data_IF_027996649038
#
_entry.id   IF_027996649038
#
_cell.length_a   1.000
_cell.length_b   1.000
_cell.length_c   1.000
_cell.angle_alpha   90.00
_cell.angle_beta   90.00
_cell.angle_gamma   90.00
#
_symmetry.space_group_name_H-M   'P 1'
#
loop_
_entity.id
_entity.type
_entity.pdbx_description
1 polymer ?
#
# COMPACT_ATOMS: atom_id res chain seq x y z
N UNK A 1 -4.43 29.12 -5.44
CA UNK A 1 -4.54 30.72 -4.93
C UNK A 1 -4.35 30.79 -3.51
N UNK A 2 -4.30 31.59 -3.32
CA UNK A 2 -3.71 31.78 -1.99
C UNK A 2 -4.51 32.86 -1.57
N UNK A 3 -5.67 32.99 -1.48
CA UNK A 3 -6.55 34.17 -0.93
C UNK A 3 -7.35 33.42 -0.31
N UNK A 4 -8.64 33.89 0.57
CA UNK A 4 -10.03 33.33 1.10
C UNK A 4 -10.49 31.83 0.24
N UNK A 5 -10.53 32.17 -0.87
CA UNK A 5 -10.89 31.31 -1.98
C UNK A 5 -10.30 29.97 -2.12
N UNK A 6 -8.84 30.25 -1.43
CA UNK A 6 -7.82 28.69 -1.32
C UNK A 6 -8.49 27.21 -1.50
N UNK A 7 -7.98 26.64 -0.44
CA UNK A 7 -8.54 25.16 -0.36
C UNK A 7 -9.99 24.89 0.09
N UNK A 8 -10.57 26.05 1.11
CA UNK A 8 -11.54 25.84 1.77
C UNK A 8 -12.91 25.71 0.46
N UNK A 9 -12.77 26.47 -0.32
CA UNK A 9 -13.28 27.00 -1.55
C UNK A 9 -13.57 25.78 -2.59
N UNK A 10 -12.40 25.02 -3.09
CA UNK A 10 -12.05 23.91 -3.75
C UNK A 10 -13.39 22.80 -4.21
N UNK A 11 -13.76 22.52 -2.82
CA UNK A 11 -15.03 21.72 -2.71
C UNK A 11 -15.87 21.99 -3.24
N UNK A 12 -16.50 23.26 -2.78
CA UNK A 12 -17.61 24.05 -3.65
C UNK A 12 -17.86 24.90 -4.94
N UNK A 13 -16.34 24.76 -6.05
CA UNK A 13 -16.23 25.41 -7.14
C UNK A 13 -16.62 24.03 -8.19
N UNK A 14 -16.99 24.06 -8.71
CA UNK A 14 -17.15 23.54 -10.31
C UNK A 14 -15.62 22.80 -10.38
N UNK A 15 -15.39 21.64 -10.41
CA UNK A 15 -13.77 21.57 -10.11
C UNK A 15 -13.08 21.04 -8.48
N UNK A 16 -13.81 21.19 -7.81
CA UNK A 16 -13.54 21.06 -6.71
C UNK A 16 -12.20 20.17 -6.47
N UNK A 17 -11.61 19.74 -5.02
CA UNK A 17 -10.91 18.56 -4.59
C UNK A 17 -11.29 17.71 -5.39
N UNK A 18 -10.48 16.74 -5.88
CA UNK A 18 -10.75 14.91 -6.17
C UNK A 18 -9.90 14.60 -5.09
N UNK A 19 -10.61 14.22 -3.95
CA UNK A 19 -10.16 12.96 -3.02
C UNK A 19 -9.47 11.95 -3.83
N UNK A 20 -8.48 11.06 -3.72
CA UNK A 20 -7.78 10.58 -4.73
C UNK A 20 -7.83 9.28 -4.69
N UNK A 21 -8.50 8.63 -3.19
CA UNK A 21 -9.42 7.45 -3.47
C UNK A 21 -10.47 7.42 -4.93
N UNK A 22 -10.62 8.37 -5.18
CA UNK A 22 -11.63 7.87 -6.34
C UNK A 22 -11.42 7.62 -7.31
N UNK A 23 -9.79 7.73 -7.71
CA UNK A 23 -9.19 7.63 -9.00
C UNK A 23 -7.75 6.66 -8.96
N UNK A 24 -8.08 5.78 -7.56
CA UNK A 24 -6.92 4.77 -7.29
C UNK A 24 -6.91 3.94 -8.73
N UNK A 25 -7.51 3.14 -9.29
CA UNK A 25 -8.12 2.97 -10.70
C UNK A 25 -6.92 3.32 -11.91
N UNK A 26 -7.44 5.04 -11.92
CA UNK A 26 -6.47 5.20 -13.10
C UNK A 26 -5.12 5.77 -12.71
N UNK A 27 -4.23 5.99 -11.50
CA UNK A 27 -3.34 6.00 -10.75
C UNK A 27 -2.57 4.77 -10.85
N UNK A 28 -3.39 3.75 -10.71
CA UNK A 28 -2.27 2.24 -10.81
C UNK A 28 -2.14 2.00 -11.98
N UNK A 29 -2.85 2.81 -13.27
CA UNK A 29 -2.29 2.28 -14.53
C UNK A 29 -0.82 2.95 -15.08
N UNK A 30 -0.81 4.14 -14.18
CA UNK A 30 -0.14 5.31 -14.91
C UNK A 30 1.11 5.16 -13.97
N UNK A 31 1.90 3.98 -13.65
CA UNK A 31 3.44 3.69 -12.97
C UNK A 31 3.41 3.30 -11.71
N UNK A 32 2.35 3.03 -11.08
CA UNK A 32 2.35 2.14 -10.05
C UNK A 32 2.10 3.14 -8.80
N UNK A 33 2.44 4.09 -8.81
CA UNK A 33 2.08 5.17 -7.62
C UNK A 33 0.94 5.63 -6.83
N UNK A 34 0.74 4.36 -5.92
CA UNK A 34 -0.48 5.48 -5.29
C UNK A 34 -0.69 6.17 -4.47
N UNK A 35 -1.38 7.14 -4.00
CA UNK A 35 -1.54 8.21 -3.90
C UNK A 35 -2.52 8.48 -2.50
N UNK A 36 -1.98 8.66 -1.49
CA UNK A 36 -2.48 8.67 -0.24
C UNK A 36 -2.44 10.89 -0.03
N UNK A 37 -3.90 11.07 0.22
CA UNK A 37 -4.28 12.63 0.44
C UNK A 37 -5.04 12.28 1.72
N UNK A 38 -4.45 13.19 3.24
CA UNK A 38 -5.56 13.59 3.67
C UNK A 38 -6.18 15.24 3.90
N UNK A 39 -7.11 15.54 4.24
CA UNK A 39 -7.26 16.60 4.77
C UNK A 39 -6.94 17.07 6.15
N UNK A 40 -6.05 17.96 6.71
CA UNK A 40 -5.69 18.79 7.97
C UNK A 40 -7.07 18.90 8.82
N UNK A 41 -7.18 18.29 9.85
CA UNK A 41 -8.72 18.51 10.50
C UNK A 41 -8.30 19.62 11.12
N UNK A 42 -7.30 20.45 11.61
CA UNK A 42 -6.53 20.98 12.40
C UNK A 42 -6.32 22.58 11.14
N UNK A 43 -6.75 22.74 10.66
CA UNK A 43 -6.07 23.37 9.25
C UNK A 43 -7.22 23.29 7.95
N UNK A 44 -8.85 23.95 8.47
CA UNK A 44 -9.40 24.20 7.41
C UNK A 44 -8.60 24.73 6.01
N UNK A 45 -9.05 23.92 5.00
CA UNK A 45 -8.76 23.75 3.73
C UNK A 45 -7.45 23.22 3.76
N UNK A 46 -6.54 22.80 3.90
CA UNK A 46 -4.93 22.20 3.96
C UNK A 46 -5.22 21.18 3.42
N UNK A 47 -4.79 20.40 2.26
CA UNK A 47 -4.33 19.33 2.26
C UNK A 47 -3.36 18.94 2.50
N UNK A 48 -2.98 17.47 2.88
CA UNK A 48 -1.47 17.27 3.05
C UNK A 48 -1.56 15.71 2.89
N UNK A 49 -0.38 14.93 3.43
CA UNK A 49 0.06 12.95 3.41
C UNK A 49 -0.99 12.45 3.94
N UNK A 50 -1.72 11.50 3.62
CA UNK A 50 -2.23 10.35 4.56
C UNK A 50 -1.66 10.21 5.56
N UNK A 51 -2.00 10.43 6.88
CA UNK A 51 -1.51 10.09 8.57
C UNK A 51 -2.02 9.02 8.32
N UNK A 52 -0.93 8.15 9.16
CA UNK A 52 -1.74 6.63 9.17
C UNK A 52 -2.53 6.70 10.63
N UNK A 53 -3.24 5.90 10.94
CA UNK A 53 -4.07 5.55 11.91
C UNK A 53 -3.65 4.22 12.68
N UNK A 54 -2.42 4.14 13.64
CA UNK A 54 -1.98 3.69 14.33
C UNK A 54 -2.77 2.23 15.14
N UNK A 55 -4.13 2.04 15.22
CA UNK A 55 -5.19 0.99 15.54
C UNK A 55 -5.43 0.58 13.94
N UNK A 56 -5.50 1.01 12.78
CA UNK A 56 -5.31 0.62 11.66
C UNK A 56 -4.78 -0.49 11.22
N UNK A 57 -5.60 -1.97 10.30
CA UNK A 57 -5.00 -2.89 9.54
C UNK A 57 -4.65 -2.43 8.46
N UNK A 58 -3.36 -2.06 8.05
CA UNK A 58 -3.07 -1.45 6.55
C UNK A 58 -3.44 -2.69 6.27
N UNK A 59 -3.01 -4.02 6.24
CA UNK A 59 -3.28 -5.30 5.05
C UNK A 59 -4.69 -5.05 4.63
N UNK A 60 -5.72 -4.89 5.12
CA UNK A 60 -6.94 -4.84 5.11
C UNK A 60 -7.03 -4.66 3.68
N UNK A 61 -6.61 -3.15 3.23
CA UNK A 61 -7.10 -2.59 1.95
C UNK A 61 -5.95 -2.98 1.01
N UNK A 62 -4.86 -4.41 1.44
CA UNK A 62 -4.16 -4.24 -0.19
C UNK A 62 -4.39 -4.21 -1.52
N UNK A 63 -5.44 -5.41 -1.97
CA UNK A 63 -5.65 -5.00 -2.82
C UNK A 63 -6.29 -4.31 -3.48
N UNK A 64 -7.64 -3.00 -2.61
CA UNK A 64 -7.98 -1.96 -3.09
C UNK A 64 -6.84 -1.17 -3.77
N UNK A 65 -5.55 -1.23 -2.64
CA UNK A 65 -4.11 -0.37 -3.10
C UNK A 65 -3.64 -0.83 -4.23
N UNK A 66 -4.01 -2.16 -5.14
CA UNK A 66 -3.49 -2.49 -6.19
C UNK A 66 -2.14 -3.34 -5.62
N UNK A 67 -1.82 -3.43 -4.29
CA UNK A 67 -1.02 -4.60 -3.46
C UNK A 67 -1.58 -6.12 -3.86
N UNK A 68 -0.97 -7.23 -3.50
CA UNK A 68 -0.65 -8.63 -3.85
C UNK A 68 -0.31 -9.28 -2.82
N UNK A 69 -1.05 -10.48 -2.71
CA UNK A 69 -0.70 -12.02 -1.44
C UNK A 69 0.50 -12.90 -2.83
N UNK A 70 1.41 -13.61 -2.83
CA UNK A 70 1.59 -14.39 -2.82
C UNK A 70 2.65 -15.39 -1.88
N UNK A 71 2.89 -16.59 -2.29
CA UNK A 71 3.93 -17.41 -2.10
C UNK A 71 4.75 -18.07 -3.46
N UNK A 72 6.05 -17.00 -3.14
CA UNK A 72 6.68 -17.49 -4.80
C UNK A 72 7.31 -18.54 -5.13
N UNK A 73 7.75 -19.16 -3.76
CA UNK A 73 7.91 -20.74 -4.05
C UNK A 73 7.75 -21.73 -3.80
N UNK A 74 6.48 -21.87 -4.31
CA UNK A 74 5.30 -22.71 -4.24
C UNK A 74 5.41 -22.96 -6.08
N UNK A 75 4.84 -24.17 -6.28
CA UNK A 75 4.39 -24.30 -7.76
C UNK A 75 2.49 -23.26 -7.39
N UNK A 76 2.17 -23.13 -8.99
CA UNK A 76 1.04 -22.63 -9.23
C UNK A 76 -0.27 -23.72 -8.48
N UNK A 77 0.15 -24.89 -8.71
CA UNK A 77 -0.99 -26.02 -8.06
C UNK A 77 -0.91 -26.10 -6.71
N UNK A 78 0.06 -25.50 -6.06
CA UNK A 78 0.33 -25.76 -4.37
C UNK A 78 -0.54 -24.54 -3.71
N UNK A 79 -0.53 -23.70 -4.36
CA UNK A 79 -1.28 -21.83 -4.13
C UNK A 79 -2.79 -22.12 -4.40
N UNK A 80 -3.80 -21.77 -2.97
CA UNK A 80 -4.96 -21.10 -3.07
C UNK A 80 -4.46 -20.00 -2.67
N UNK A 81 -5.23 -19.21 -3.81
CA UNK A 81 -5.49 -17.71 -4.41
C UNK A 81 -6.55 -17.30 -3.32
N UNK A 82 -7.75 -18.08 -2.76
CA UNK A 82 -8.44 -18.03 -1.76
C UNK A 82 -7.77 -17.64 -0.59
N UNK A 83 -7.73 -18.94 -0.03
CA UNK A 83 -6.67 -18.79 0.71
C UNK A 83 -5.56 -18.03 1.67
N UNK A 84 -4.94 -17.36 0.64
CA UNK A 84 -3.86 -16.46 0.69
C UNK A 84 -4.89 -14.74 0.16
N UNK A 85 -5.98 -14.66 -0.12
CA UNK A 85 -6.50 -13.55 0.29
C UNK A 85 -7.09 -13.23 1.53
N UNK A 86 -7.48 -14.66 1.70
CA UNK A 86 -8.28 -14.49 3.81
C UNK A 86 -7.22 -14.51 4.63
N UNK A 87 -5.83 -14.68 4.14
CA UNK A 87 -5.10 -13.89 5.46
C UNK A 87 -5.00 -12.49 5.76
N UNK A 88 -5.49 -11.83 4.28
CA UNK A 88 -5.62 -9.84 4.19
C UNK A 88 -6.77 -9.22 4.48
N UNK A 89 -8.19 -10.16 5.05
CA UNK A 89 -9.62 -9.99 4.82
C UNK A 89 -10.33 -9.41 6.10
N UNK A 90 -9.55 -9.69 7.43
CA UNK A 90 -10.29 -9.82 8.34
C UNK A 90 -11.08 -10.93 8.83
N UNK A 91 -11.67 -11.71 7.93
CA UNK A 91 -12.59 -12.95 7.62
C UNK A 91 -11.94 -14.28 8.18
N UNK A 92 -11.78 -14.35 9.60
CA UNK A 92 -11.46 -15.25 10.01
C UNK A 92 -12.83 -17.30 9.71
N UNK A 93 -13.00 -17.35 8.12
CA UNK A 93 -13.67 -18.21 7.90
C UNK A 93 -12.65 -19.04 7.03
N UNK A 94 -11.55 -17.99 6.04
CA UNK A 94 -10.89 -18.78 4.91
C UNK A 94 -9.16 -18.52 6.06
N UNK A 95 -8.57 -19.08 5.91
CA UNK A 95 -6.65 -19.25 6.14
C UNK A 95 -6.08 -19.75 5.13
N UNK A 96 -5.00 -19.51 5.22
CA UNK A 96 -3.84 -20.51 4.45
C UNK A 96 -3.21 -21.54 5.27
N UNK A 97 -4.02 -22.32 4.57
CA UNK A 97 -3.83 -23.98 5.22
C UNK A 97 -2.43 -24.82 4.88
N UNK A 98 -1.28 -25.00 5.31
CA UNK A 98 -1.01 -25.76 5.53
C UNK A 98 -0.34 -27.00 6.66
N UNK A 99 -1.45 -27.36 6.81
CA UNK A 99 -1.84 -28.46 7.79
C UNK A 99 -1.38 -29.45 7.40
N UNK A 100 -1.14 -30.49 8.08
CA UNK A 100 -0.50 -31.91 7.49
C UNK A 100 -2.10 -32.80 7.53
N UNK A 101 -2.12 -33.03 6.12
CA UNK A 101 -2.95 -34.06 5.36
C UNK A 101 -2.88 -35.19 4.84
N UNK A 102 -3.33 -36.13 5.80
CA UNK A 102 -2.89 -37.76 5.60
C UNK A 102 -2.66 -37.58 4.09
N UNK A 103 -1.88 -38.93 3.86
CA UNK A 103 -1.68 -39.43 2.14
C UNK A 103 -0.96 -38.28 1.59
N UNK A 104 -1.01 -36.58 1.73
CA UNK A 104 -0.13 -35.52 0.91
C UNK A 104 0.60 -35.25 2.02
N UNK A 105 2.08 -34.87 0.80
CA UNK A 105 3.61 -34.14 1.30
C UNK A 105 3.04 -32.90 1.60
N UNK A 106 3.43 -32.56 2.44
CA UNK A 106 3.30 -30.89 2.49
C UNK A 106 4.66 -29.84 2.61
N UNK A 107 5.10 -29.80 2.04
CA UNK A 107 6.30 -28.97 2.34
C UNK A 107 6.08 -27.67 2.93
N UNK A 108 6.90 -27.42 4.32
CA UNK A 108 6.17 -26.22 5.04
C UNK A 108 7.35 -26.00 5.28
N UNK A 109 8.56 -25.76 5.67
CA UNK A 109 9.96 -25.61 5.63
C UNK A 109 10.52 -24.81 4.13
N UNK A 110 10.71 -23.65 5.05
CA UNK A 110 10.97 -22.65 3.35
C UNK A 110 9.75 -21.79 2.69
N UNK A 111 8.38 -22.35 3.05
CA UNK A 111 6.98 -21.67 2.71
C UNK A 111 7.48 -20.03 2.76
N UNK A 112 7.16 -19.46 1.91
CA UNK A 112 7.49 -16.97 2.03
C UNK A 112 5.86 -16.95 2.03
N UNK A 113 5.22 -16.52 2.41
CA UNK A 113 4.08 -15.86 2.19
C UNK A 113 4.61 -14.43 2.46
N UNK A 114 4.70 -14.00 0.58
CA UNK A 114 5.17 -12.53 0.18
C UNK A 114 3.76 -11.56 0.09
N UNK A 115 3.72 -10.18 0.67
CA UNK A 115 2.90 -9.18 0.42
C UNK A 115 3.17 -8.05 0.00
N UNK A 116 3.02 -7.23 -0.87
CA UNK A 116 2.90 -6.07 -1.37
C UNK A 116 2.06 -5.35 -0.98
N UNK A 117 2.20 -4.45 -0.07
CA UNK A 117 1.43 -3.35 0.69
C UNK A 117 0.65 -2.85 -0.82
N UNK A 118 1.15 -2.59 -1.53
CA UNK A 118 1.01 -1.37 -2.99
C UNK A 118 1.77 -0.16 -2.92
N UNK A 119 2.06 0.09 -1.46
CA UNK A 119 2.63 1.53 -1.20
C UNK A 119 3.74 1.17 -0.01
N UNK A 120 4.41 2.56 0.13
CA UNK A 120 5.38 2.47 0.98
C UNK A 120 4.32 2.99 2.39
N UNK A 121 4.64 2.26 3.32
CA UNK A 121 4.04 2.89 4.47
C UNK A 121 4.92 2.97 5.65
N UNK A 122 4.90 3.95 6.68
CA UNK A 122 5.88 3.77 7.91
C UNK A 122 5.42 2.47 9.07
N UNK A 123 6.11 1.11 8.92
CA UNK A 123 5.24 0.27 9.52
C UNK A 123 6.08 0.23 10.81
N UNK A 124 5.56 -0.90 12.05
CA UNK A 124 6.54 -0.61 13.25
C UNK A 124 5.54 -1.83 14.21
N UNK A 125 4.94 -2.26 13.82
CA UNK A 125 3.89 -3.73 14.05
C UNK A 125 3.68 -4.73 12.98
N UNK A 126 3.69 -5.96 13.60
CA UNK A 126 2.86 -7.00 13.01
C UNK A 126 2.79 -7.97 13.23
N UNK A 127 1.38 -8.24 13.38
CA UNK A 127 0.77 -9.27 13.97
C UNK A 127 0.30 -10.83 13.03
N UNK A 128 0.36 -11.83 13.47
CA UNK A 128 -0.22 -13.10 12.65
C UNK A 128 -0.69 -14.55 13.69
N UNK A 129 -1.45 -15.03 13.64
CA UNK A 129 -2.05 -15.70 13.99
C UNK A 129 -2.54 -17.40 13.00
N UNK A 130 -3.06 -18.03 13.78
CA UNK A 130 -3.84 -19.17 13.08
C UNK A 130 -5.20 -19.00 13.75
N UNK A 131 -6.52 -19.32 13.08
CA UNK A 131 -7.78 -19.32 13.59
C UNK A 131 -8.21 -19.64 15.16
N UNK A 132 -7.87 -18.86 15.68
CA UNK A 132 -8.43 -19.17 17.35
C UNK A 132 -10.59 -19.21 17.69
N UNK A 133 -11.27 -19.39 16.31
CA UNK A 133 -12.86 -19.10 16.67
C UNK A 133 -13.22 -20.35 17.65
N UNK A 134 -13.98 -20.47 17.95
CA UNK A 134 -15.09 -21.53 18.26
C UNK A 134 -15.29 -22.37 17.21
N UNK A 135 -15.58 -21.56 16.07
CA UNK A 135 -15.81 -22.68 14.48
C UNK A 135 -14.15 -23.44 14.50
N UNK A 136 -13.64 -23.02 14.40
CA UNK A 136 -11.86 -22.76 13.94
C UNK A 136 -11.14 -22.83 15.00
N UNK A 137 -10.89 -23.75 16.08
CA UNK A 137 -10.10 -24.47 17.27
C UNK A 137 -8.97 -24.58 17.32
N UNK A 138 -8.45 -23.96 15.66
CA UNK A 138 -6.89 -24.24 14.92
C UNK A 138 -5.57 -23.49 15.86
N UNK A 139 -5.77 -22.98 17.38
CA UNK A 139 -4.69 -22.68 17.50
C UNK A 139 -3.44 -23.19 18.17
N UNK A 140 -3.62 -24.44 18.16
CA UNK A 140 -2.53 -25.37 17.85
C UNK A 140 -1.46 -25.36 17.13
N UNK A 141 -1.74 -25.28 15.84
CA UNK A 141 -1.39 -24.98 14.28
C UNK A 141 -0.78 -23.68 13.81
N UNK A 142 -0.15 -23.44 14.92
CA UNK A 142 0.50 -21.90 14.47
C UNK A 142 1.97 -21.97 14.07
N UNK A 143 2.39 -21.45 13.28
CA UNK A 143 4.43 -21.06 12.97
C UNK A 143 4.83 -21.47 13.93
N UNK A 144 5.83 -22.47 13.85
CA UNK A 144 6.69 -23.10 14.98
C UNK A 144 7.85 -22.42 14.80
N UNK A 145 8.33 -22.13 13.82
CA UNK A 145 9.73 -20.92 13.11
C UNK A 145 9.38 -20.24 12.13
N UNK A 146 10.05 -19.40 12.27
CA UNK A 146 9.42 -18.04 11.10
C UNK A 146 10.89 -17.22 11.03
N UNK A 147 10.90 -16.76 9.86
CA UNK A 147 11.88 -15.55 9.28
C UNK A 147 10.80 -14.27 8.89
N UNK A 148 11.09 -13.22 9.48
CA UNK A 148 10.47 -11.82 8.90
C UNK A 148 11.63 -11.07 7.79
N UNK A 149 10.91 -10.97 6.31
CA UNK A 149 11.65 -10.11 6.21
C UNK A 149 10.88 -8.47 5.61
N UNK A 150 11.71 -7.51 5.48
CA UNK A 150 11.01 -6.46 5.51
C UNK A 150 11.73 -5.42 4.10
N UNK A 151 11.39 -5.19 3.10
CA UNK A 151 11.98 -4.14 1.79
C UNK A 151 10.74 -3.32 1.86
N UNK A 152 11.54 -1.93 1.56
CA UNK A 152 11.11 -0.90 1.12
C UNK A 152 10.30 -0.31 -0.44
N UNK A 153 10.83 -0.94 -1.06
CA UNK A 153 10.36 -0.77 -2.93
C UNK A 153 10.83 0.05 -3.29
N UNK A 154 12.17 0.66 -2.69
CA UNK A 154 13.18 1.82 -4.01
C UNK A 154 13.99 0.90 -4.59
N UNK A 155 13.79 1.50 -5.92
CA UNK A 155 14.47 0.78 -6.81
C UNK A 155 15.50 -0.07 -6.76
N UNK A 156 16.66 0.52 -5.99
CA UNK A 156 17.37 -0.06 -5.63
C UNK A 156 18.03 -1.89 -4.92
N UNK A 157 16.97 -1.77 -4.30
CA UNK A 157 16.28 -3.06 -3.11
C UNK A 157 15.16 -3.68 -4.36
N UNK A 158 14.64 -3.68 -5.50
CA UNK A 158 14.41 -4.62 -6.26
C UNK A 158 15.10 -4.94 -7.57
N UNK A 159 14.74 -6.23 -8.00
CA UNK A 159 15.42 -6.75 -9.22
C UNK A 159 14.24 -6.01 -10.29
N UNK A 160 15.30 -6.18 -11.50
CA UNK A 160 14.54 -5.29 -12.90
C UNK A 160 13.35 -5.79 -13.38
N UNK A 161 12.79 -7.12 -12.32
CA UNK A 161 11.41 -7.46 -12.78
C UNK A 161 10.08 -6.77 -11.71
N UNK A 162 10.97 -6.22 -10.05
CA UNK A 162 10.20 -5.16 -10.01
C UNK A 162 9.37 -5.94 -8.24
N UNK A 163 10.17 -7.41 -8.53
CA UNK A 163 10.25 -8.22 -7.21
C UNK A 163 11.14 -7.71 -6.15
N UNK A 164 10.85 -7.64 -4.88
CA UNK A 164 11.80 -7.41 -3.71
C UNK A 164 12.78 -7.89 -3.75
N UNK A 165 14.01 -7.63 -3.11
CA UNK A 165 15.17 -8.32 -2.86
C UNK A 165 15.61 -8.01 -1.44
N UNK A 166 15.24 -9.61 -1.14
CA UNK A 166 15.71 -9.34 0.35
C UNK A 166 16.91 -10.12 0.92
N UNK A 167 17.61 -9.68 1.38
CA UNK A 167 19.44 -10.21 1.87
C UNK A 167 19.29 -11.07 3.23
N UNK A 168 18.36 -10.57 4.65
CA UNK A 168 19.04 -10.36 5.52
C UNK A 168 17.05 -10.59 6.54
N UNK A 169 16.89 -11.73 7.17
CA UNK A 169 15.47 -11.48 7.98
C UNK A 169 15.89 -10.17 8.64
N UNK A 170 15.20 -9.14 9.57
CA UNK A 170 14.95 -8.26 10.22
C UNK A 170 14.70 -9.24 11.82
N UNK A 171 14.01 -10.24 11.50
CA UNK A 171 13.97 -10.79 12.77
C UNK A 171 13.62 -12.48 12.22
N UNK A 172 14.16 -13.52 13.28
CA UNK A 172 14.02 -14.90 13.20
C UNK A 172 13.84 -15.14 14.25
N UNK A 173 13.14 -16.65 14.39
CA UNK A 173 12.15 -17.16 15.58
C UNK A 173 12.24 -18.38 15.39
N UNK A 174 13.60 -19.30 15.74
CA UNK A 174 13.21 -20.65 15.11
C UNK A 174 12.43 -21.79 15.86
N UNK A 175 11.81 -21.19 17.23
CA UNK A 175 11.31 -21.68 18.05
C UNK A 175 10.37 -20.82 19.10
N UNK A 176 9.77 -20.59 17.94
CA UNK A 176 8.48 -19.79 18.44
C UNK A 176 7.48 -20.61 19.31
N UNK A 177 7.01 -20.15 20.51
CA UNK A 177 5.77 -21.16 21.41
C UNK A 177 4.51 -19.61 21.40
N UNK A 178 4.75 -18.87 20.85
CA UNK A 178 3.24 -18.23 20.94
C UNK A 178 2.70 -18.35 19.75
N UNK A 179 1.37 -18.44 19.68
CA UNK A 179 0.00 -18.79 19.34
C UNK A 179 -0.41 -17.82 18.74
N UNK A 180 -0.54 -16.19 18.94
CA UNK A 180 -0.34 -15.24 18.27
C UNK A 180 1.27 -14.61 18.69
N UNK A 181 1.57 -13.90 17.44
CA UNK A 181 2.41 -12.96 17.44
C UNK A 181 2.72 -12.06 16.86
N UNK A 182 2.60 -11.27 18.50
CA UNK A 182 2.87 -9.65 17.77
C UNK A 182 3.97 -9.04 18.49
N UNK A 183 4.65 -8.72 17.72
CA UNK A 183 5.78 -8.12 17.30
C UNK A 183 6.02 -7.02 16.73
N UNK A 184 6.54 -6.58 17.84
CA UNK A 184 7.46 -4.61 17.73
C UNK A 184 8.47 -4.51 16.38
N UNK A 185 8.20 -3.94 15.54
CA UNK A 185 9.86 -3.51 14.99
C UNK A 185 10.28 -2.16 14.68
N UNK A 186 11.57 -1.78 14.48
CA UNK A 186 12.30 -0.63 14.51
C UNK A 186 11.13 0.07 13.56
N UNK A 187 10.40 1.58 13.76
CA UNK A 187 10.06 1.92 12.79
C UNK A 187 10.70 2.43 11.22
N UNK A 188 9.93 1.92 10.33
CA UNK A 188 10.42 1.96 8.69
C UNK A 188 9.68 1.94 7.77
N UNK A 189 10.61 2.66 6.33
CA UNK A 189 9.20 2.77 5.76
C UNK A 189 9.26 1.24 4.64
N UNK A 190 8.59 0.58 4.68
CA UNK A 190 7.62 -0.78 4.35
C UNK A 190 7.02 -1.14 2.93
N UNK A 191 7.16 -1.59 1.97
CA UNK A 191 6.44 -2.05 0.52
C UNK A 191 6.20 -3.54 0.87
N UNK A 192 7.53 -4.08 1.16
CA UNK A 192 7.24 -6.02 0.67
C UNK A 192 7.04 -6.09 2.15
N UNK A 193 6.42 -7.00 2.45
CA UNK A 193 6.81 -8.20 3.65
C UNK A 193 6.65 -9.13 3.06
N UNK A 194 7.85 -10.26 3.75
CA UNK A 194 7.40 -11.72 3.48
C UNK A 194 7.89 -12.60 4.98
N UNK A 195 7.25 -12.99 5.42
CA UNK A 195 6.68 -14.06 6.93
C UNK A 195 7.16 -15.33 5.70
N UNK A 196 8.27 -16.07 6.23
CA UNK A 196 8.74 -17.51 5.82
C UNK A 196 8.81 -18.49 6.74
N UNK A 197 8.06 -19.62 6.83
CA UNK A 197 8.34 -20.65 7.64
C UNK A 197 9.60 -21.05 7.77
N UNK A 198 10.00 -21.65 8.41
CA UNK A 198 11.83 -22.15 9.26
C UNK A 198 11.30 -23.74 9.73
N UNK A 199 10.11 -24.07 9.89
CA UNK A 199 9.59 -25.28 11.06
C UNK A 199 9.12 -26.45 9.60
N UNK A 200 9.05 -27.59 10.01
CA UNK A 200 8.86 -28.39 9.11
C UNK A 200 7.61 -28.90 9.53
N UNK A 201 6.69 -28.03 10.71
CA UNK A 201 5.70 -28.84 11.30
C UNK A 201 4.32 -28.01 10.35
N UNK A 202 3.27 -28.68 10.18
CA UNK A 202 2.07 -27.91 9.80
C UNK A 202 1.37 -26.57 10.29
N UNK A 203 1.40 -25.67 9.64
CA UNK A 203 0.72 -24.31 10.89
C UNK A 203 -0.34 -23.66 9.41
N UNK A 204 -1.19 -22.91 9.91
CA UNK A 204 -2.07 -22.39 9.65
C UNK A 204 -1.60 -20.37 10.17
N UNK A 205 -2.05 -19.90 8.49
CA UNK A 205 -1.82 -18.59 9.48
C UNK A 205 -3.67 -18.32 8.70
N UNK A 206 -3.96 -17.34 9.44
CA UNK A 206 -5.81 -16.77 9.57
C UNK A 206 -5.01 -15.14 9.18
N UNK A 207 -4.64 -14.30 9.72
CA UNK A 207 -4.65 -12.98 9.33
C UNK A 207 -2.84 -12.96 9.68
N UNK A 208 -2.30 -11.62 8.56
CA UNK A 208 -1.31 -11.09 8.77
C UNK A 208 -1.35 -9.99 8.92
N UNK A 209 -1.83 -8.89 10.39
CA UNK A 209 -1.76 -8.17 10.35
C UNK A 209 -0.84 -7.12 10.39
N UNK A 210 -0.61 -5.77 9.80
CA UNK A 210 0.26 -4.90 9.71
C UNK A 210 -0.29 -3.33 10.12
N UNK A 211 0.40 -2.82 11.41
CA UNK A 211 0.03 -1.62 11.84
C UNK A 211 1.37 -0.90 11.76
N UNK A 212 1.30 0.62 11.90
CA UNK A 212 2.17 1.40 11.21
C UNK A 212 1.72 3.03 11.78
N UNK A 213 2.40 4.38 11.64
CA UNK A 213 2.54 5.41 11.95
C UNK A 213 2.72 6.28 10.90
N UNK A 214 2.62 7.61 11.30
CA UNK A 214 3.77 8.60 10.84
C UNK A 214 2.53 8.93 9.30
N UNK A 215 3.35 9.45 8.79
CA UNK A 215 3.00 9.88 7.01
C UNK A 215 3.04 9.13 6.06
N UNK A 216 2.56 8.63 4.65
CA UNK A 216 2.64 7.59 3.35
C UNK A 216 3.79 9.23 3.31
N UNK A 217 4.81 8.65 2.45
CA UNK A 217 5.78 9.12 2.02
C UNK A 217 6.03 9.85 0.97
N UNK A 218 5.03 9.52 0.14
CA UNK A 218 4.61 10.11 -0.99
C UNK A 218 2.83 10.23 -0.84
N UNK A 219 2.44 11.54 -1.70
CA UNK A 219 1.19 11.72 -1.78
C UNK A 219 1.12 12.73 -3.10
N UNK A 220 0.07 12.37 -3.75
CA UNK A 220 -0.40 13.20 -5.33
C UNK A 220 -1.73 13.69 -4.86
N UNK A 221 -1.65 15.02 -5.16
CA UNK A 221 -3.19 15.45 -5.40
C UNK A 221 -3.22 16.23 -6.69
N UNK A 222 -4.78 15.40 -7.32
CA UNK A 222 -5.05 16.21 -8.81
C UNK A 222 -6.31 16.90 -8.18
N UNK A 223 -6.63 18.31 -8.93
CA UNK A 223 -7.65 19.00 -8.66
C UNK A 223 -8.53 18.56 -9.78
N UNK A 224 -9.96 19.03 -9.48
CA UNK A 224 -10.58 19.09 -10.61
C UNK A 224 -10.34 20.04 -11.55
N UNK A 225 -10.90 20.24 -12.86
CA UNK A 225 -11.12 20.98 -13.85
C UNK A 225 -11.82 22.06 -13.35
N UNK A 226 -11.02 23.08 -13.72
CA UNK A 226 -11.65 24.54 -13.40
C UNK A 226 -11.94 24.85 -14.80
N UNK A 227 -12.97 25.09 -15.31
CA UNK A 227 -13.56 25.72 -16.64
C UNK A 227 -13.97 27.30 -16.40
N UNK A 228 -13.13 27.96 -17.21
CA UNK A 228 -13.34 29.00 -16.60
C UNK A 228 -14.43 30.05 -18.24
N UNK A 229 -14.89 29.13 -18.40
CA UNK A 229 -16.16 29.42 -19.54
C UNK A 229 -15.83 30.68 -20.90
N UNK A 230 -14.48 30.82 -20.75
CA UNK A 230 -13.93 31.38 -21.96
C UNK A 230 -12.09 31.62 -22.13
N UNK A 231 -12.13 31.73 -22.39
CA UNK A 231 -10.46 31.54 -23.50
C UNK A 231 -9.59 32.97 -22.13
N UNK A 232 -8.82 32.61 -21.83
CA UNK A 232 -7.75 32.98 -20.49
C UNK A 232 -6.72 33.34 -20.84
N UNK A 233 -6.00 33.82 -20.28
CA UNK A 233 -4.22 34.10 -19.95
C UNK A 233 -3.91 33.73 -18.53
N UNK A 234 -3.07 32.73 -18.11
CA UNK A 234 -2.68 32.10 -16.84
C UNK A 234 -1.84 33.46 -16.38
N UNK A 235 -1.71 34.21 -15.14
CA UNK A 235 -0.85 34.40 -14.55
C UNK A 235 0.07 33.15 -14.01
N UNK A 236 0.67 34.05 -12.72
CA UNK A 236 1.62 33.12 -11.83
C UNK A 236 0.66 32.27 -11.21
N UNK A 237 1.39 31.11 -11.17
CA UNK A 237 0.92 29.96 -9.72
C UNK A 237 1.24 30.05 -8.52
N UNK A 238 0.62 30.61 -7.25
CA UNK A 238 1.33 31.00 -6.29
C UNK A 238 0.24 29.88 -5.28
N UNK A 239 1.14 29.34 -4.16
CA UNK A 239 0.57 28.11 -3.31
C UNK A 239 1.18 29.01 -2.34
N UNK A 240 0.58 28.51 -0.40
CA UNK A 240 1.40 28.57 0.55
C UNK A 240 1.34 26.63 0.87
N UNK A 241 2.53 26.89 1.42
CA UNK A 241 3.16 25.41 1.65
C UNK A 241 3.72 25.56 3.86
N UNK A 242 3.63 24.40 3.93
CA UNK A 242 3.94 23.92 5.37
C UNK A 242 5.02 22.91 5.20
N UNK A 243 5.87 22.85 5.46
CA UNK A 243 6.51 21.65 5.50
C UNK A 243 7.05 20.74 6.52
N UNK A 244 6.54 19.98 7.05
CA UNK A 244 6.15 19.11 8.18
C UNK A 244 8.05 18.24 8.12
N UNK A 245 9.08 18.15 9.31
CA UNK A 245 10.24 17.56 9.58
C UNK A 245 11.29 18.08 8.96
N UNK A 246 11.66 19.22 8.10
CA UNK A 246 12.40 20.25 6.99
C UNK A 246 12.06 19.89 5.97
N UNK A 247 12.47 21.23 5.07
CA UNK A 247 12.75 21.12 4.24
C UNK A 247 13.48 20.35 3.32
N UNK A 248 14.29 19.83 4.41
CA UNK A 248 15.56 18.56 3.69
C UNK A 248 14.85 17.48 3.43
N UNK A 249 13.80 16.83 4.14
CA UNK A 249 13.18 16.13 3.84
C UNK A 249 11.70 15.87 3.39
N UNK A 250 11.35 16.86 2.85
CA UNK A 250 10.01 17.37 2.16
C UNK A 250 9.80 17.79 0.97
N UNK A 251 9.22 17.40 0.20
CA UNK A 251 9.26 18.62 -1.79
C UNK A 251 7.62 17.94 -2.03
N UNK A 252 7.71 19.49 -2.07
CA UNK A 252 6.34 20.15 -2.95
C UNK A 252 6.60 20.12 -4.46
N UNK A 253 6.02 19.84 -4.82
CA UNK A 253 6.00 19.82 -6.87
C UNK A 253 4.55 20.11 -7.45
N UNK A 254 4.28 21.35 -7.77
CA UNK A 254 3.19 21.82 -8.56
C UNK A 254 3.47 21.71 -9.99
N UNK A 255 2.35 20.97 -10.79
CA UNK A 255 2.11 21.08 -11.97
C UNK A 255 0.88 21.66 -12.21
N UNK A 256 0.65 22.16 -13.57
CA UNK A 256 -0.08 22.27 -13.61
C UNK A 256 -0.44 22.66 -15.34
N UNK A 257 -1.89 22.12 -15.64
CA UNK A 257 -2.23 21.72 -17.42
C UNK A 257 -3.25 22.57 -17.77
N UNK A 258 -3.39 23.24 -18.90
CA UNK A 258 -4.29 23.95 -19.28
C UNK A 258 -4.39 23.82 -20.95
N UNK A 259 -5.59 23.47 -20.83
CA UNK A 259 -6.24 23.20 -22.26
C UNK A 259 -7.77 23.99 -22.99
N UNK A 260 -8.11 23.62 -24.08
CA UNK A 260 -9.19 23.96 -24.25
C UNK A 260 -10.15 22.62 -24.47
N UNK A 261 -9.85 21.61 -23.83
CA UNK A 261 -10.26 20.16 -23.80
C UNK A 261 -11.00 19.98 -22.57
N UNK A 262 -12.39 19.33 -22.99
CA UNK A 262 -12.80 18.73 -21.42
C UNK A 262 -12.45 17.66 -20.72
N UNK A 263 -11.13 16.81 -21.23
CA UNK A 263 -10.52 15.75 -20.55
C UNK A 263 -8.86 16.34 -20.22
N UNK A 264 -8.74 17.54 -19.91
CA UNK A 264 -7.06 17.92 -18.99
C UNK A 264 -6.21 16.50 -18.69
N UNK A 265 -6.91 15.28 -18.47
CA UNK A 265 -5.74 14.01 -17.74
C UNK A 265 -5.44 13.47 -19.37
N UNK A 266 -6.33 13.72 -20.29
CA UNK A 266 -5.40 12.88 -21.73
C UNK A 266 -4.55 13.70 -21.99
N UNK A 267 -3.39 13.48 -22.54
CA UNK A 267 -2.32 14.00 -23.15
C UNK A 267 -2.67 13.65 -24.80
N UNK A 268 -2.93 14.52 -25.69
CA UNK A 268 -3.01 14.33 -26.92
C UNK A 268 -2.15 14.62 -27.98
N UNK A 269 -0.82 13.75 -27.97
CA UNK A 269 0.43 14.45 -28.65
C UNK A 269 -0.31 14.37 -30.52
N UNK A 270 -0.04 15.69 -30.81
CA UNK A 270 0.08 15.60 -32.06
C UNK A 270 0.68 14.84 -33.32
N UNK A 271 0.54 14.14 -34.15
CA UNK A 271 1.35 13.12 -34.63
C UNK A 271 1.17 13.88 -36.05
N UNK A 272 2.37 14.19 -36.90
CA UNK A 272 2.34 14.35 -38.62
C UNK A 272 1.78 13.52 -39.07
N UNK A 273 0.74 13.39 -39.87
CA UNK A 273 0.10 12.55 -40.95
C UNK A 273 0.99 12.82 -42.14
N UNK A 274 1.45 12.04 -42.58
CA UNK A 274 1.93 12.94 -44.05
C UNK A 274 2.49 13.90 -44.11
N UNK A 275 3.29 14.22 -43.23
CA UNK A 275 3.70 16.02 -43.12
C UNK A 275 2.70 17.12 -42.92
N UNK A 276 1.60 17.12 -42.80
CA UNK A 276 1.01 18.25 -42.71
C UNK A 276 0.25 18.11 -40.75
N UNK A 277 0.74 18.95 -39.86
CA UNK A 277 0.17 19.11 -38.87
C UNK A 277 -1.17 19.27 -38.20
#
# INVERSE_FOLDING_TARGET
GGDERGWSGWGETPGGVIAFVDRLGDVQNSAGNQVFVGVADSLSGWIMPLRLNPDFNISLDVFERGGDIDVPNLARSDKDPEELAGVLNGDHRVAYDRKFVAGRIVRNNGVAIRIDLGARFGMDRIVFYPRMTDLFPFGNEFMRGYELFLNDGLPHNLFASGQPIFTSPVLREPDNREVMVDMQIEPQFVRFVELKSISTLGFEVDEIEIYGRGFVPTARYVSNVLDLGQEGVWGAINWTEALTGGAENSKLEVRVRSGMDETPDVYYRSVAVNGVR
#
